data_IF_656189247121
#
_entry.id   IF_656189247121
#
_cell.length_a   1.000
_cell.length_b   1.000
_cell.length_c   1.000
_cell.angle_alpha   90.00
_cell.angle_beta   90.00
_cell.angle_gamma   90.00
#
_symmetry.space_group_name_H-M   'P 1'
#
loop_
_entity.id
_entity.type
_entity.pdbx_description
1 polymer ?
#
# COMPACT_ATOMS: atom_id res chain seq x y z
N UNK A 1 9.32 -7.98 -23.73
CA UNK A 1 7.77 -8.66 -23.81
C UNK A 1 7.60 -8.22 -22.11
N UNK A 2 7.37 -7.45 -21.55
CA UNK A 2 7.59 -7.67 -19.56
C UNK A 2 5.65 -8.32 -19.45
N UNK A 3 6.36 -9.50 -19.62
CA UNK A 3 5.01 -10.46 -18.80
C UNK A 3 4.67 -10.41 -17.61
N UNK A 4 3.41 -10.56 -16.74
CA UNK A 4 3.10 -10.38 -15.64
C UNK A 4 4.17 -11.50 -14.51
N UNK A 5 4.67 -12.72 -14.89
CA UNK A 5 5.45 -13.32 -13.90
C UNK A 5 6.63 -12.39 -13.87
N UNK A 6 7.21 -11.80 -14.97
CA UNK A 6 8.65 -11.33 -14.53
C UNK A 6 8.43 -9.91 -13.74
N UNK A 7 7.52 -9.10 -14.08
CA UNK A 7 7.26 -8.09 -12.73
C UNK A 7 6.80 -8.66 -11.75
N UNK A 8 6.10 -9.91 -11.13
CA UNK A 8 5.67 -10.03 -10.12
C UNK A 8 7.43 -10.60 -9.49
N UNK A 9 8.06 -12.07 -9.96
CA UNK A 9 9.43 -11.75 -9.54
C UNK A 9 10.61 -10.65 -9.02
N UNK A 10 10.12 -9.83 -9.83
CA UNK A 10 10.67 -8.65 -9.79
C UNK A 10 10.69 -7.68 -8.76
N UNK A 11 9.62 -7.70 -8.26
CA UNK A 11 8.93 -6.88 -7.25
C UNK A 11 8.99 -7.41 -5.87
N UNK A 12 8.85 -9.36 -6.30
CA UNK A 12 8.92 -10.16 -4.78
C UNK A 12 10.14 -9.98 -3.87
N UNK A 13 11.83 -9.20 -4.88
CA UNK A 13 12.75 -9.33 -4.13
C UNK A 13 12.90 -8.45 -3.17
N UNK A 14 11.82 -7.27 -3.45
CA UNK A 14 11.60 -6.54 -2.23
C UNK A 14 11.04 -7.31 -0.39
N UNK A 15 10.42 -8.75 -0.72
CA UNK A 15 9.77 -8.92 0.12
C UNK A 15 10.46 -8.77 1.54
N UNK A 16 11.40 -8.92 1.79
CA UNK A 16 12.26 -9.23 2.71
C UNK A 16 12.28 -7.70 3.40
N UNK A 17 12.97 -6.99 2.96
CA UNK A 17 12.59 -5.36 3.36
C UNK A 17 11.39 -4.66 3.80
N UNK A 18 9.92 -4.94 3.09
CA UNK A 18 8.83 -4.97 3.15
C UNK A 18 8.30 -5.43 4.22
N UNK A 19 8.21 -6.91 5.16
CA UNK A 19 8.84 -7.58 5.83
C UNK A 19 9.05 -6.84 6.86
N UNK A 20 10.47 -6.60 6.92
CA UNK A 20 11.12 -5.78 7.77
C UNK A 20 10.37 -5.03 8.31
N UNK A 21 9.97 -3.55 7.72
CA UNK A 21 9.74 -2.45 7.80
C UNK A 21 7.95 -3.05 8.61
N UNK A 22 7.25 -3.62 7.56
CA UNK A 22 5.79 -3.66 7.84
C UNK A 22 5.84 -4.24 9.90
N UNK A 23 6.71 -4.79 10.09
CA UNK A 23 6.75 -6.17 11.05
C UNK A 23 7.22 -5.02 12.58
N UNK A 24 7.63 -3.95 11.83
CA UNK A 24 7.62 -3.11 13.17
C UNK A 24 6.54 -1.83 13.38
N UNK A 25 6.09 -2.00 12.93
CA UNK A 25 4.46 -1.64 13.14
C UNK A 25 3.50 -2.84 13.02
N UNK A 26 3.57 -4.38 13.38
CA UNK A 26 2.79 -4.65 13.97
C UNK A 26 3.07 -4.67 15.76
N UNK A 27 4.42 -4.51 15.73
CA UNK A 27 4.99 -5.03 17.54
C UNK A 27 5.09 -4.11 18.06
N UNK A 28 4.17 -4.00 19.38
CA UNK A 28 4.02 -3.16 20.56
C UNK A 28 4.91 -3.53 21.60
N UNK A 29 5.09 -2.69 22.19
CA UNK A 29 5.33 -2.58 23.67
C UNK A 29 4.66 -3.39 24.17
N UNK A 30 5.23 -4.84 24.73
CA UNK A 30 4.12 -5.53 26.16
C UNK A 30 3.60 -4.71 26.99
N UNK A 31 2.76 -4.78 28.18
CA UNK A 31 2.58 -4.28 29.12
C UNK A 31 3.56 -4.86 30.29
N UNK A 32 4.02 -3.87 31.36
CA UNK A 32 4.69 -4.18 32.50
C UNK A 32 4.23 -5.60 33.14
N UNK A 33 3.36 -5.71 33.17
CA UNK A 33 3.06 -7.53 34.05
C UNK A 33 3.95 -8.38 33.01
N UNK A 34 4.02 -8.62 31.72
CA UNK A 34 4.00 -9.52 30.89
C UNK A 34 5.76 -9.05 30.64
N UNK A 35 6.29 -8.29 30.43
CA UNK A 35 7.64 -7.73 30.90
C UNK A 35 8.51 -8.69 31.74
N UNK A 36 8.15 -8.03 33.20
CA UNK A 36 7.99 -8.33 34.27
C UNK A 36 8.13 -9.87 34.75
N UNK A 37 7.25 -10.75 34.27
CA UNK A 37 6.91 -12.03 34.42
C UNK A 37 7.03 -13.35 33.72
N UNK A 38 6.85 -12.91 32.35
CA UNK A 38 7.42 -13.71 31.20
C UNK A 38 8.30 -13.05 30.32
N UNK A 39 9.29 -12.70 30.63
CA UNK A 39 10.30 -11.73 29.30
C UNK A 39 10.16 -11.19 28.40
N UNK A 40 8.98 -10.89 28.36
CA UNK A 40 7.93 -10.55 27.04
C UNK A 40 8.52 -9.13 26.60
N UNK A 41 9.40 -8.50 26.22
CA UNK A 41 9.67 -7.08 25.62
C UNK A 41 8.84 -6.90 24.53
N UNK A 42 7.91 -7.35 23.98
CA UNK A 42 7.29 -7.13 22.25
C UNK A 42 6.34 -7.85 21.94
N UNK A 43 4.81 -7.58 21.70
CA UNK A 43 3.90 -8.22 21.54
C UNK A 43 2.86 -7.54 20.42
N UNK A 44 2.93 -8.94 19.50
CA UNK A 44 2.50 -8.85 18.53
C UNK A 44 0.98 -7.87 18.66
N UNK A 45 0.31 -6.74 18.06
CA UNK A 45 -1.54 -6.48 18.07
C UNK A 45 -1.77 -8.04 18.02
N UNK A 46 -2.72 -8.36 18.57
CA UNK A 46 -3.69 -9.14 18.23
C UNK A 46 -4.39 -9.15 16.76
N UNK A 47 -3.66 -10.50 16.29
CA UNK A 47 -2.93 -10.48 15.10
C UNK A 47 -4.15 -11.18 14.54
N UNK A 48 -5.15 -10.63 14.08
CA UNK A 48 -6.23 -11.33 12.99
C UNK A 48 -5.15 -11.73 11.88
N UNK A 49 -5.89 -12.82 11.16
CA UNK A 49 -5.45 -12.46 9.51
C UNK A 49 -5.09 -11.50 8.55
N UNK A 50 -3.75 -10.81 9.12
CA UNK A 50 -3.89 -9.34 8.48
C UNK A 50 -3.04 -9.91 7.04
N UNK A 51 -4.28 -9.14 6.17
CA UNK A 51 -3.99 -9.73 4.32
C UNK A 51 -3.42 -8.42 4.13
N UNK A 52 -2.09 -8.31 3.74
CA UNK A 52 -1.53 -7.36 3.50
C UNK A 52 -1.06 -6.96 1.73
N UNK A 53 -1.52 -6.31 0.94
CA UNK A 53 -0.89 -6.03 -0.43
C UNK A 53 0.08 -5.27 -0.45
N UNK A 54 1.11 -5.74 -1.92
CA UNK A 54 2.40 -5.23 -1.94
C UNK A 54 2.92 -5.13 -3.14
N UNK A 55 3.18 -3.90 -3.42
CA UNK A 55 3.02 -2.89 -5.17
C UNK A 55 4.75 -2.54 -4.47
N UNK A 56 5.52 -2.74 -5.57
CA UNK A 56 6.94 -1.97 -5.77
C UNK A 56 6.50 -1.38 -7.35
N UNK A 57 6.96 -0.07 -7.16
CA UNK A 57 7.26 0.11 -8.73
C UNK A 57 8.66 0.69 -9.02
N UNK A 58 9.09 0.67 -10.06
CA UNK A 58 10.35 0.72 -10.92
C UNK A 58 11.27 2.17 -10.66
N UNK A 59 12.55 2.68 -10.88
CA UNK A 59 12.40 4.14 -10.36
C UNK A 59 11.58 5.23 -11.30
N UNK A 60 12.19 6.27 -11.16
CA UNK A 60 11.59 7.29 -11.92
C UNK A 60 10.45 7.77 -11.89
N UNK A 61 9.19 6.94 -11.17
CA UNK A 61 7.81 7.29 -10.89
C UNK A 61 7.37 8.31 -9.50
N UNK A 62 8.84 7.84 -8.42
CA UNK A 62 8.90 9.07 -7.11
C UNK A 62 9.11 10.30 -7.43
N UNK A 63 10.20 10.62 -7.73
CA UNK A 63 9.57 11.91 -7.66
C UNK A 63 8.76 12.77 -9.17
N UNK A 64 8.10 11.89 -9.85
CA UNK A 64 7.28 12.37 -10.95
C UNK A 64 5.64 12.72 -10.09
N UNK A 65 5.27 11.78 -8.99
CA UNK A 65 4.44 11.06 -8.67
C UNK A 65 4.55 10.93 -7.23
N UNK A 66 5.46 12.19 -6.47
CA UNK A 66 5.63 11.78 -4.87
C UNK A 66 4.61 11.28 -4.14
N UNK A 67 3.28 11.81 -4.43
CA UNK A 67 1.95 11.58 -3.30
C UNK A 67 1.05 10.46 -4.11
N UNK A 68 1.23 10.16 -5.49
CA UNK A 68 0.01 9.08 -5.79
C UNK A 68 0.45 7.80 -5.96
N UNK A 69 -0.49 6.76 -5.31
CA UNK A 69 -0.95 5.37 -5.56
C UNK A 69 -1.37 4.86 -6.61
N UNK A 70 -1.31 3.83 -7.14
CA UNK A 70 -2.08 3.16 -8.01
C UNK A 70 -2.21 1.61 -7.73
N UNK A 71 -3.83 1.90 -8.64
CA UNK A 71 -4.43 0.30 -8.20
C UNK A 71 -4.77 0.15 -9.59
N UNK A 72 -4.88 -1.40 -9.93
CA UNK A 72 -5.15 -1.63 -11.23
C UNK A 72 -6.94 -2.01 -11.05
N UNK A 73 -7.16 -1.18 -12.09
CA UNK A 73 -8.66 -1.29 -12.33
C UNK A 73 -9.60 -1.70 -13.41
N UNK A 74 -8.81 -2.37 -14.57
CA UNK A 74 -9.41 -2.79 -15.70
C UNK A 74 -8.05 -3.87 -16.12
N UNK A 75 -8.60 -5.27 -16.68
CA UNK A 75 -8.22 -5.60 -17.48
C UNK A 75 -8.74 -6.09 -18.50
N UNK A 76 -8.37 -6.51 -19.88
CA UNK A 76 -8.92 -7.08 -21.09
C UNK A 76 -9.72 -8.29 -21.17
N UNK A 77 -9.39 -8.84 -19.92
CA UNK A 77 -10.15 -10.35 -19.81
C UNK A 77 -11.10 -10.53 -18.84
N UNK A 78 -11.48 -9.50 -18.50
CA UNK A 78 -12.30 -8.67 -17.47
C UNK A 78 -12.43 -9.53 -16.17
N UNK A 79 -11.82 -10.38 -15.67
CA UNK A 79 -11.47 -10.67 -14.53
C UNK A 79 -10.93 -10.16 -13.48
N UNK A 80 -11.46 -10.34 -12.39
CA UNK A 80 -11.64 -9.44 -10.72
C UNK A 80 -10.56 -8.83 -10.71
N UNK A 81 -10.52 -7.14 -10.69
CA UNK A 81 -8.84 -6.24 -10.30
C UNK A 81 -8.76 -6.17 -9.20
N UNK A 82 -7.96 -5.40 -8.74
CA UNK A 82 -7.22 -4.94 -7.89
C UNK A 82 -7.91 -4.52 -6.84
N UNK A 83 -8.77 -2.83 -7.89
CA UNK A 83 -9.65 -2.45 -7.06
C UNK A 83 -10.76 -2.86 -6.72
N UNK A 84 -11.19 -3.85 -7.22
CA UNK A 84 -12.28 -4.48 -7.36
C UNK A 84 -12.39 -5.55 -6.12
N UNK A 85 -11.45 -6.12 -6.00
CA UNK A 85 -11.02 -6.68 -4.74
C UNK A 85 -10.84 -5.79 -3.36
N UNK A 86 -10.09 -4.78 -3.33
CA UNK A 86 -9.63 -3.68 -2.24
C UNK A 86 -11.33 -3.17 -1.73
N UNK A 87 -12.84 -3.17 -2.98
CA UNK A 87 -13.81 -2.55 -2.66
C UNK A 87 -14.43 -3.15 -1.52
N UNK A 88 -14.27 -4.83 -2.48
CA UNK A 88 -14.86 -5.77 -1.50
C UNK A 88 -14.42 -6.21 -0.06
N UNK A 89 -13.86 -5.01 0.20
CA UNK A 89 -13.33 -5.88 1.45
C UNK A 89 -12.27 -6.44 1.72
N UNK A 90 -11.53 -7.50 0.88
CA UNK A 90 -10.48 -7.70 1.00
C UNK A 90 -9.53 -6.64 0.86
N UNK A 91 -8.09 -7.40 1.92
CA UNK A 91 -6.84 -6.37 2.45
C UNK A 91 -7.09 -5.42 3.22
N UNK A 92 -6.36 -5.66 4.48
CA UNK A 92 -6.17 -4.33 5.26
C UNK A 92 -5.26 -3.52 5.14
N UNK A 93 -4.09 -3.59 4.49
CA UNK A 93 -2.96 -2.69 4.58
C UNK A 93 -2.77 -2.84 2.72
N UNK A 94 -2.04 -2.13 2.37
CA UNK A 94 -1.43 -2.19 1.29
C UNK A 94 0.19 -1.15 1.33
N UNK A 95 1.31 -1.86 0.83
CA UNK A 95 2.39 -1.04 0.77
C UNK A 95 2.81 -0.86 -0.55
N UNK A 96 2.58 0.58 -0.50
CA UNK A 96 3.19 1.14 -1.96
C UNK A 96 4.51 1.88 -2.15
N UNK A 97 5.41 0.91 -2.72
CA UNK A 97 6.79 1.90 -2.84
C UNK A 97 7.53 1.79 -4.19
N UNK A 98 8.66 2.44 -3.98
CA UNK A 98 9.24 2.61 -5.19
C UNK A 98 10.73 1.99 -4.70
N UNK A 99 11.54 1.52 -5.77
CA UNK A 99 12.42 0.65 -5.68
C UNK A 99 14.12 2.36 -5.66
N UNK A 100 14.68 2.03 -5.18
CA UNK A 100 16.19 3.47 -5.55
C UNK A 100 16.49 2.65 -6.73
N UNK A 101 17.27 4.26 -7.09
CA UNK A 101 17.94 3.89 -8.71
C UNK A 101 18.24 2.52 -9.33
N UNK A 102 19.41 1.87 -8.14
CA UNK A 102 19.77 0.51 -8.05
C UNK A 102 19.29 -0.57 -8.24
N UNK A 103 17.96 -0.33 -8.12
CA UNK A 103 17.07 -1.48 -8.04
C UNK A 103 17.13 -2.78 -7.02
N UNK A 104 17.80 -2.08 -5.84
CA UNK A 104 18.81 -3.34 -4.35
C UNK A 104 17.69 -2.75 -3.16
N UNK A 105 17.10 -1.82 -2.98
CA UNK A 105 15.84 -1.03 -2.04
C UNK A 105 14.95 -0.52 -2.15
N UNK A 106 14.45 0.23 -0.93
CA UNK A 106 13.55 1.13 -1.25
C UNK A 106 13.85 2.36 -1.43
N UNK A 107 13.42 3.05 -1.79
CA UNK A 107 13.60 4.87 -1.60
C UNK A 107 12.70 5.71 -1.22
N UNK A 108 11.13 5.29 -2.07
CA UNK A 108 9.97 6.07 -1.02
C UNK A 108 8.90 5.06 -1.40
N UNK A 109 8.11 4.96 0.01
CA UNK A 109 7.26 3.91 0.19
C UNK A 109 5.89 4.46 1.40
N UNK A 110 4.90 4.15 1.05
CA UNK A 110 3.84 4.53 2.16
C UNK A 110 3.10 2.86 2.90
N UNK A 111 2.62 2.63 3.70
CA UNK A 111 1.44 1.58 4.34
C UNK A 111 0.44 2.42 4.53
N UNK A 112 -0.69 1.85 3.53
CA UNK A 112 -1.74 2.60 3.61
C UNK A 112 -3.06 1.59 3.80
N UNK A 113 -3.67 2.15 4.79
CA UNK A 113 -5.03 1.47 5.44
C UNK A 113 -5.77 1.12 4.52
N UNK A 114 -6.66 0.14 4.02
CA UNK A 114 -7.40 -0.04 3.16
C UNK A 114 -8.54 0.25 3.63
N UNK A 115 -9.07 -0.08 4.91
CA UNK A 115 -10.39 0.53 5.51
C UNK A 115 -10.60 1.82 5.66
N UNK A 116 -9.67 3.04 5.72
CA UNK A 116 -9.35 4.52 5.49
C UNK A 116 -10.13 4.74 4.19
N UNK A 117 -8.96 3.81 3.00
CA UNK A 117 -9.10 3.95 1.97
C UNK A 117 -10.28 3.78 1.44
N UNK A 118 -11.27 3.05 1.72
CA UNK A 118 -12.84 2.46 1.21
C UNK A 118 -13.88 3.43 1.98
N UNK A 119 -13.58 4.03 3.21
CA UNK A 119 -14.17 5.33 4.12
C UNK A 119 -14.35 6.61 3.15
N UNK A 120 -12.99 6.58 2.51
CA UNK A 120 -13.00 7.67 1.57
C UNK A 120 -13.49 7.75 0.35
N UNK A 121 -13.35 6.11 -0.22
CA UNK A 121 -14.38 6.62 -1.63
C UNK A 121 -15.66 6.24 -1.23
N UNK A 122 -16.40 5.91 0.15
CA UNK A 122 -17.66 5.69 0.15
C UNK A 122 -18.66 7.20 0.20
N UNK A 123 -17.11 7.82 1.22
CA UNK A 123 -17.60 9.47 1.28
C UNK A 123 -17.23 10.20 0.18
N UNK A 124 -16.50 10.13 -0.90
CA UNK A 124 -16.71 10.63 -2.22
C UNK A 124 -17.88 10.47 -2.98
N UNK A 125 -18.50 9.56 -2.99
CA UNK A 125 -19.78 9.05 -3.69
C UNK A 125 -20.91 9.65 -2.63
N UNK A 126 -20.99 9.73 -1.91
CA UNK A 126 -21.80 9.94 -0.74
C UNK A 126 -22.41 11.35 -0.43
N UNK A 127 -21.18 12.24 -0.47
CA UNK A 127 -20.96 13.67 -0.24
C UNK A 127 -20.35 14.50 -0.85
N UNK A 128 -19.79 13.75 -2.29
CA UNK A 128 -18.60 14.39 -3.30
C UNK A 128 -17.54 15.02 -2.36
N UNK A 129 -17.12 14.26 -1.34
CA UNK A 129 -15.17 14.70 -1.04
C UNK A 129 -14.31 14.28 -2.03
N UNK A 130 -13.77 15.84 -2.35
CA UNK A 130 -13.29 15.93 -3.42
C UNK A 130 -11.77 14.88 -3.42
N UNK A 131 -11.41 13.32 -3.51
CA UNK A 131 -10.73 12.37 -3.60
C UNK A 131 -9.94 13.07 -4.75
N UNK A 132 -8.82 13.12 -5.00
CA UNK A 132 -7.94 13.55 -6.39
C UNK A 132 -7.34 12.21 -7.24
N UNK A 133 -8.48 11.73 -8.04
CA UNK A 133 -7.75 10.32 -8.81
C UNK A 133 -8.09 11.07 -10.02
N UNK A 134 -7.87 9.77 -10.99
CA UNK A 134 -8.35 9.25 -12.41
C UNK A 134 -7.86 8.27 -13.17
N UNK A 135 -8.23 7.80 -13.97
CA UNK A 135 -8.18 6.24 -14.50
C UNK A 135 -6.90 6.83 -15.65
N UNK A 136 -6.24 6.01 -15.92
CA UNK A 136 -5.07 5.96 -17.16
C UNK A 136 -4.92 4.16 -17.50
N UNK A 137 -4.69 4.36 -19.27
CA UNK A 137 -4.86 3.14 -19.73
C UNK A 137 -2.88 2.87 -19.81
N UNK A 138 -3.19 1.74 -20.18
CA UNK A 138 -1.61 0.96 -20.22
C UNK A 138 -1.19 0.21 -21.80
N UNK A 139 -0.67 0.56 -22.41
CA UNK A 139 -0.20 -0.27 -23.63
C UNK A 139 -0.93 -1.34 -23.95
N UNK A 140 -0.86 -2.37 -22.64
CA UNK A 140 -1.47 -3.79 -22.84
C UNK A 140 -2.98 -3.77 -22.52
N UNK A 141 -3.18 -3.00 -22.87
CA UNK A 141 -4.97 -3.17 -22.28
C UNK A 141 -5.06 -2.98 -20.82
N UNK A 142 -4.76 -3.03 -19.98
CA UNK A 142 -4.46 -2.65 -18.44
C UNK A 142 -5.02 -1.20 -18.40
N UNK A 143 -5.90 -1.27 -17.13
CA UNK A 143 -5.75 0.62 -16.58
C UNK A 143 -5.98 0.06 -15.47
N UNK A 144 -5.00 1.66 -14.51
CA UNK A 144 -5.25 1.54 -13.50
C UNK A 144 -5.12 3.12 -12.89
N UNK A 145 -6.28 3.02 -11.98
CA UNK A 145 -6.79 4.35 -11.58
C UNK A 145 -5.16 4.72 -10.15
N UNK A 146 -4.99 5.76 -10.56
CA UNK A 146 -4.73 6.70 -9.73
C UNK A 146 -4.70 7.89 -8.51
N UNK A 147 -4.47 7.62 -6.96
CA UNK A 147 -4.72 8.90 -5.99
C UNK A 147 -3.66 9.28 -5.51
N UNK A 148 -4.07 10.54 -5.36
CA UNK A 148 -3.48 11.87 -4.27
C UNK A 148 -3.76 11.02 -2.62
N UNK A 149 -2.93 10.40 -2.10
CA UNK A 149 -2.96 10.76 -0.84
C UNK A 149 -3.39 11.87 0.18
N UNK A 150 -2.94 12.49 -0.24
CA UNK A 150 -2.81 13.87 0.33
C UNK A 150 -4.70 14.75 0.49
N UNK A 151 -5.29 13.89 -0.64
CA UNK A 151 -6.67 14.11 -1.33
C UNK A 151 -8.11 13.35 -0.11
N UNK A 152 -7.15 12.84 0.47
CA UNK A 152 -7.78 11.54 1.52
C UNK A 152 -8.58 12.40 2.67
N UNK A 153 -9.82 11.95 3.67
CA UNK A 153 -10.33 12.98 4.89
C UNK A 153 -8.64 12.49 5.77
N UNK A 154 -9.04 13.46 6.87
CA UNK A 154 -7.85 13.36 7.91
C UNK A 154 -8.01 12.42 8.75
N UNK A 155 -9.21 11.64 9.08
CA UNK A 155 -10.02 10.92 9.74
C UNK A 155 -10.80 10.07 9.37
N UNK A 156 -10.95 8.25 9.29
CA UNK A 156 -9.29 7.75 9.91
C UNK A 156 -7.85 8.18 8.86
N UNK A 157 -7.06 8.22 9.40
CA UNK A 157 -6.36 8.43 8.57
C UNK A 157 -5.62 7.55 7.68
N UNK A 158 -5.77 7.47 6.03
CA UNK A 158 -5.30 6.94 5.13
C UNK A 158 -3.58 6.22 5.40
N UNK A 159 -2.63 6.98 5.48
CA UNK A 159 -1.11 6.71 5.46
C UNK A 159 -1.17 6.18 7.09
N UNK A 160 -0.61 4.94 7.46
CA UNK A 160 -0.45 4.48 9.00
C UNK A 160 1.42 4.61 8.85
N UNK A 161 2.40 4.66 7.97
CA UNK A 161 3.61 4.91 7.87
C UNK A 161 3.64 5.22 6.40
N UNK A 162 5.26 5.74 6.51
CA UNK A 162 5.83 6.12 4.96
C UNK A 162 7.27 6.46 5.51
N UNK A 163 7.89 6.35 4.70
CA UNK A 163 9.50 6.62 4.32
C UNK A 163 9.39 8.31 4.55
N UNK A 164 10.62 8.89 4.91
CA UNK A 164 10.88 10.04 4.87
C UNK A 164 10.78 10.29 3.57
N UNK A 165 10.18 11.43 3.02
CA UNK A 165 10.42 12.36 2.05
C UNK A 165 11.68 12.78 1.64
N UNK A 166 12.56 11.71 0.68
CA UNK A 166 13.42 12.47 0.27
C UNK A 166 13.67 13.64 -0.13
N UNK A 167 14.52 14.75 0.53
CA UNK A 167 14.65 16.16 0.33
C UNK A 167 15.15 16.43 -1.18
#
# INVERSE_FOLDING_TARGET
MNCYPSNRAWSDRFLPEIKRTIGAHLLERAPDPEDWHNATDLMMLDAKDLHIAARVRRPGYANRFPYDFTIRSRIPSGAETELSKIVNGKGDWLFYGHSNETQTGLFSWWLLDLRAFRAGLIRQVQNGFPIRSSDRANPDGTWFKWFDIRSFPKHPPLVVAGSPLAH
#
